data_IF_184495562477
#
_entry.id   IF_184495562477
#
_cell.length_a   1.000
_cell.length_b   1.000
_cell.length_c   1.000
_cell.angle_alpha   90.00
_cell.angle_beta   90.00
_cell.angle_gamma   90.00
#
_symmetry.space_group_name_H-M   'P 1'
#
loop_
_entity.id
_entity.type
_entity.pdbx_description
1 polymer ?
#
# COMPACT_ATOMS: atom_id res chain seq x y z
N UNK A 1 11.74 18.79 12.73
CA UNK A 1 10.95 17.54 12.20
C UNK A 1 9.25 17.97 12.54
N UNK A 2 8.61 18.55 12.11
CA UNK A 2 7.69 18.69 12.85
C UNK A 2 6.29 17.25 12.93
N UNK A 3 5.95 16.80 13.83
CA UNK A 3 5.00 15.74 13.83
C UNK A 3 3.74 16.98 13.65
N UNK A 4 3.17 16.66 12.56
CA UNK A 4 1.86 17.61 12.27
C UNK A 4 0.84 16.71 12.51
N UNK A 5 -0.23 16.43 13.26
CA UNK A 5 -1.58 15.75 13.48
C UNK A 5 -1.95 15.55 12.24
N UNK A 6 -2.07 14.74 11.77
CA UNK A 6 -3.03 14.32 10.30
C UNK A 6 -4.28 13.67 10.50
N UNK A 7 -5.70 13.92 10.10
CA UNK A 7 -6.66 13.46 10.61
C UNK A 7 -6.38 11.96 10.10
N UNK A 8 -6.28 11.15 11.33
CA UNK A 8 -6.59 9.54 11.05
C UNK A 8 -7.45 9.15 12.16
N UNK A 9 -8.70 8.83 11.34
CA UNK A 9 -9.94 8.03 12.12
C UNK A 9 -9.87 6.51 12.12
N UNK A 10 -8.44 6.50 12.83
CA UNK A 10 -8.62 4.67 13.32
C UNK A 10 -9.32 4.12 14.31
N UNK A 11 -10.41 3.81 13.70
CA UNK A 11 -11.38 2.95 14.26
C UNK A 11 -10.89 1.61 14.70
N UNK A 12 -9.97 1.53 15.06
CA UNK A 12 -9.81 0.01 15.38
C UNK A 12 -10.08 -0.59 16.74
N UNK A 13 -10.04 -1.36 16.92
CA UNK A 13 -10.39 -2.45 17.97
C UNK A 13 -8.62 -2.99 18.54
N UNK A 14 -7.92 -3.03 17.90
CA UNK A 14 -6.24 -3.74 18.12
C UNK A 14 -5.40 -2.03 17.60
N UNK A 15 -3.85 -2.82 18.41
CA UNK A 15 -2.86 -2.19 18.22
C UNK A 15 -2.44 -1.48 16.97
N UNK A 16 -2.45 -0.20 16.63
CA UNK A 16 -1.14 0.20 15.61
C UNK A 16 -0.70 0.62 15.54
N UNK A 17 0.91 0.40 15.38
CA UNK A 17 2.01 1.20 15.06
C UNK A 17 2.37 1.79 14.36
N UNK A 18 2.29 2.83 14.34
CA UNK A 18 2.33 4.05 13.11
C UNK A 18 3.77 4.61 13.13
N UNK A 19 4.56 5.21 12.04
CA UNK A 19 6.11 6.03 12.41
C UNK A 19 5.48 6.60 10.45
N UNK A 20 5.27 8.18 10.98
CA UNK A 20 4.74 8.61 9.64
C UNK A 20 5.73 10.01 9.94
N UNK A 21 6.93 10.13 9.79
CA UNK A 21 7.95 11.45 9.32
C UNK A 21 6.92 12.11 8.12
N UNK A 22 6.32 13.25 8.28
CA UNK A 22 5.81 13.39 6.87
C UNK A 22 6.01 15.56 7.05
N UNK A 23 6.04 16.12 5.87
CA UNK A 23 6.05 17.54 6.04
C UNK A 23 4.47 17.96 5.64
N UNK A 24 3.96 17.30 5.26
CA UNK A 24 2.21 17.36 4.20
C UNK A 24 1.27 16.18 4.90
N UNK A 25 0.21 16.92 4.78
CA UNK A 25 -0.94 16.30 5.03
C UNK A 25 -1.25 14.79 4.82
N UNK A 26 -1.78 13.88 5.46
CA UNK A 26 -1.92 12.34 5.11
C UNK A 26 -3.32 11.97 5.87
N UNK A 27 -3.87 11.45 5.03
CA UNK A 27 -5.30 10.93 5.10
C UNK A 27 -5.11 9.31 5.57
N UNK A 28 -5.87 9.12 6.67
CA UNK A 28 -5.71 7.54 6.79
C UNK A 28 -7.23 7.45 7.32
N UNK A 29 -8.02 6.19 6.67
CA UNK A 29 -9.25 5.74 7.18
C UNK A 29 -8.99 4.30 6.99
N UNK A 30 -8.82 3.56 8.24
CA UNK A 30 -8.67 2.26 8.46
C UNK A 30 -9.41 1.76 9.62
N UNK A 31 -10.57 0.77 9.11
CA UNK A 31 -11.34 -0.10 9.99
C UNK A 31 -10.61 -1.29 10.24
N UNK A 32 -10.26 -1.65 11.85
CA UNK A 32 -9.64 -3.25 11.80
C UNK A 32 -9.44 -3.57 13.26
N UNK A 33 -10.10 -5.03 12.79
CA UNK A 33 -10.10 -5.74 14.32
C UNK A 33 -8.96 -6.24 14.89
N UNK A 34 -7.40 -6.04 13.86
CA UNK A 34 -6.21 -6.78 14.09
C UNK A 34 -5.13 -5.70 14.20
N UNK A 35 -3.44 -6.22 14.55
CA UNK A 35 -2.89 -5.62 14.74
C UNK A 35 -2.20 -4.72 13.50
N UNK A 36 -1.57 -3.59 13.26
CA UNK A 36 -1.20 -3.14 12.16
C UNK A 36 -0.27 -2.15 12.25
N UNK A 37 0.82 -2.53 11.09
CA UNK A 37 1.90 -2.27 10.85
C UNK A 37 2.40 -0.93 9.87
N UNK A 38 2.86 0.68 10.01
CA UNK A 38 2.75 1.45 8.73
C UNK A 38 4.35 2.10 9.47
N UNK A 39 5.23 2.06 7.98
CA UNK A 39 6.34 2.92 8.21
C UNK A 39 6.10 3.80 6.75
N UNK A 40 6.06 4.84 6.70
CA UNK A 40 5.53 5.58 5.69
C UNK A 40 6.54 6.78 5.94
N UNK A 41 7.43 7.28 6.06
CA UNK A 41 8.10 8.56 5.43
C UNK A 41 8.06 9.43 4.01
N UNK A 42 6.98 10.29 4.29
CA UNK A 42 7.02 11.16 3.11
C UNK A 42 7.53 12.55 2.79
N UNK A 43 7.62 13.02 1.72
CA UNK A 43 8.04 14.49 1.46
C UNK A 43 6.89 14.57 0.88
N UNK A 44 5.51 14.23 0.81
CA UNK A 44 4.14 14.95 0.19
C UNK A 44 3.01 14.62 0.52
N UNK A 45 1.90 14.81 0.03
CA UNK A 45 0.73 14.24 0.60
C UNK A 45 0.47 13.02 0.66
N UNK A 46 -0.03 12.35 1.19
CA UNK A 46 -0.71 10.44 1.11
C UNK A 46 -2.01 10.17 1.22
N UNK A 47 -2.72 9.52 0.86
CA UNK A 47 -3.97 9.02 0.99
C UNK A 47 -5.06 7.83 0.74
N UNK A 48 -5.15 7.22 1.96
CA UNK A 48 -5.18 5.59 2.35
C UNK A 48 -6.53 5.44 2.74
N UNK A 49 -7.39 4.21 1.88
CA UNK A 49 -8.11 3.90 2.88
C UNK A 49 -7.90 2.30 2.83
N UNK A 50 -8.01 1.18 4.07
CA UNK A 50 -7.54 0.02 4.30
C UNK A 50 -8.33 -0.61 5.24
N UNK A 51 -9.70 -0.77 4.52
CA UNK A 51 -10.31 -1.34 5.70
C UNK A 51 -10.24 -3.62 5.30
N UNK A 52 -9.37 -3.31 6.93
CA UNK A 52 -9.07 -4.78 7.30
C UNK A 52 -10.08 -5.61 8.02
N UNK A 53 -10.40 -6.92 8.06
CA UNK A 53 -10.87 -7.95 8.96
C UNK A 53 -9.14 -8.68 9.58
N UNK A 54 -7.53 -8.70 8.99
CA UNK A 54 -6.63 -8.97 9.60
C UNK A 54 -5.24 -8.55 9.60
N UNK A 55 -4.07 -8.89 9.96
CA UNK A 55 -2.94 -8.51 10.09
C UNK A 55 -2.52 -7.54 8.80
N UNK A 56 -2.20 -6.53 9.20
CA UNK A 56 -1.11 -5.83 7.85
C UNK A 56 -0.06 -5.10 7.91
N UNK A 57 1.18 -5.19 7.21
CA UNK A 57 2.68 -4.39 7.09
C UNK A 57 2.70 -4.16 5.86
N UNK A 58 3.32 -2.57 6.12
CA UNK A 58 3.53 -1.92 5.17
C UNK A 58 4.88 -1.21 5.47
N UNK A 59 5.67 -0.33 4.68
CA UNK A 59 6.57 0.22 4.66
C UNK A 59 6.45 0.76 3.20
N UNK A 60 6.22 2.11 3.03
CA UNK A 60 5.89 3.05 1.81
C UNK A 60 6.43 4.08 2.10
N UNK A 61 8.21 4.40 1.81
CA UNK A 61 9.03 5.43 1.61
C UNK A 61 8.79 6.20 0.47
N UNK A 62 8.34 7.42 0.18
CA UNK A 62 7.92 7.82 -0.80
C UNK A 62 8.54 8.90 -0.81
N UNK A 63 9.09 9.84 -1.99
CA UNK A 63 9.57 11.08 -2.18
C UNK A 63 8.47 11.94 -2.95
N UNK A 64 6.85 12.01 -3.21
CA UNK A 64 6.18 12.08 -4.00
C UNK A 64 4.91 11.48 -3.78
N UNK A 65 3.45 11.75 -4.14
CA UNK A 65 1.61 11.85 -4.21
C UNK A 65 1.72 10.11 -3.90
N UNK A 66 0.84 9.94 -3.26
CA UNK A 66 0.18 8.43 -2.93
C UNK A 66 -0.87 7.89 -2.93
N UNK A 67 -1.86 7.32 -3.74
CA UNK A 67 -3.02 7.22 -3.14
C UNK A 67 -3.76 5.84 -3.35
N UNK A 68 -4.00 4.95 -1.98
CA UNK A 68 -4.20 3.79 -1.60
C UNK A 68 -5.22 2.93 -1.36
N UNK A 69 -6.46 2.40 -2.51
CA UNK A 69 -7.49 2.02 -1.65
C UNK A 69 -6.97 0.37 -1.54
N UNK A 70 -7.15 -0.08 -0.27
CA UNK A 70 -7.21 -1.65 -0.57
C UNK A 70 -8.05 -2.46 0.77
N UNK A 71 -9.17 -2.69 0.21
CA UNK A 71 -10.10 -3.67 1.08
C UNK A 71 -9.82 -5.00 0.78
N UNK A 72 -9.11 -5.59 2.19
CA UNK A 72 -8.61 -7.10 2.34
C UNK A 72 -9.32 -7.87 3.12
N UNK A 73 -10.21 -9.07 2.89
CA UNK A 73 -10.39 -9.80 4.17
C UNK A 73 -9.69 -11.02 4.50
N UNK A 74 -7.93 -10.02 4.25
CA UNK A 74 -7.00 -11.34 4.67
C UNK A 74 -5.65 -10.82 4.55
N UNK A 75 -4.56 -11.11 5.76
CA UNK A 75 -3.37 -10.74 5.71
C UNK A 75 -2.37 -10.04 4.37
N UNK A 76 -1.93 -8.93 4.81
CA UNK A 76 -1.32 -8.27 3.51
C UNK A 76 0.39 -7.81 4.21
N UNK A 77 1.01 -8.05 2.82
CA UNK A 77 2.54 -7.55 3.17
C UNK A 77 3.14 -6.92 1.97
N UNK A 78 3.21 -5.39 2.30
CA UNK A 78 3.87 -4.54 1.35
C UNK A 78 5.02 -3.73 1.49
N UNK A 79 5.74 -3.74 0.85
CA UNK A 79 6.95 -2.89 0.43
C UNK A 79 6.94 -2.00 -0.79
N UNK A 80 7.07 -1.48 -0.80
CA UNK A 80 7.05 0.03 -2.00
C UNK A 80 7.47 1.06 -1.69
N UNK A 81 8.60 0.75 -2.11
CA UNK A 81 10.17 2.28 -2.33
C UNK A 81 9.70 2.73 -3.78
N UNK A 82 9.17 4.38 -3.43
CA UNK A 82 9.12 4.90 -4.95
C UNK A 82 9.61 6.24 -4.70
N UNK A 83 10.24 6.51 -5.72
CA UNK A 83 10.14 7.80 -6.75
C UNK A 83 9.55 9.33 -6.88
N UNK A 84 8.56 8.42 -7.29
CA UNK A 84 7.54 8.96 -7.89
C UNK A 84 5.73 8.56 -7.44
N UNK A 85 5.07 9.60 -8.22
CA UNK A 85 3.70 9.56 -7.70
C UNK A 85 3.13 7.53 -8.01
N UNK A 86 2.33 7.60 -7.08
CA UNK A 86 1.41 6.16 -7.54
C UNK A 86 0.22 5.95 -7.45
N UNK A 87 -0.53 5.31 -8.03
CA UNK A 87 -2.27 5.50 -7.77
C UNK A 87 -2.33 3.54 -7.92
N UNK A 88 -3.11 2.83 -6.50
CA UNK A 88 -3.44 1.88 -6.26
C UNK A 88 -4.53 1.32 -6.17
N UNK A 89 -5.15 0.73 -6.37
CA UNK A 89 -6.20 -0.42 -6.37
C UNK A 89 -6.47 -1.48 -6.19
N UNK A 90 -6.59 -2.01 -5.02
CA UNK A 90 -6.32 -3.68 -4.69
C UNK A 90 -7.48 -4.21 -3.82
N UNK A 91 -8.60 -4.65 -4.33
CA UNK A 91 -9.37 -5.32 -3.95
C UNK A 91 -8.98 -7.09 -3.30
N UNK A 92 -9.04 -7.32 -2.24
CA UNK A 92 -8.41 -8.76 -2.28
C UNK A 92 -9.33 -9.70 -1.69
N UNK A 93 -9.41 -10.96 -1.69
CA UNK A 93 -10.49 -11.64 -0.80
C UNK A 93 -9.40 -13.04 0.20
N UNK A 94 -8.41 -12.91 -0.20
CA UNK A 94 -7.04 -13.81 -0.45
C UNK A 94 -5.53 -12.91 0.36
N UNK A 95 -5.22 -13.71 1.29
CA UNK A 95 -3.38 -13.11 1.04
C UNK A 95 -2.53 -12.55 0.07
N UNK A 96 -1.73 -11.04 0.26
CA UNK A 96 -0.80 -11.04 -0.46
C UNK A 96 0.52 -10.38 -0.20
N UNK A 97 0.82 -11.08 -1.00
CA UNK A 97 2.58 -9.74 -0.70
C UNK A 97 3.14 -9.33 -2.18
N UNK A 98 3.88 -8.24 -1.90
CA UNK A 98 4.00 -7.09 -2.93
C UNK A 98 5.32 -6.68 -2.04
N UNK A 99 6.23 -6.39 -3.48
CA UNK A 99 7.68 -5.95 -3.68
C UNK A 99 7.78 -5.24 -4.73
N UNK A 100 7.38 -3.99 -4.65
CA UNK A 100 7.68 -2.71 -5.96
C UNK A 100 8.17 -1.60 -6.16
N UNK A 101 9.72 -1.95 -5.93
CA UNK A 101 10.25 -0.65 -5.93
C UNK A 101 10.43 0.11 -7.70
N UNK A 102 9.86 1.30 -7.57
CA UNK A 102 10.09 1.76 -8.61
C UNK A 102 10.59 3.47 -8.19
N UNK A 103 11.24 3.61 -9.48
CA UNK A 103 11.98 5.27 -9.94
C UNK A 103 10.91 5.89 -11.01
N UNK A 104 9.60 5.57 -11.26
CA UNK A 104 8.74 6.18 -12.31
C UNK A 104 7.53 5.81 -11.59
N UNK A 105 6.63 6.70 -12.05
CA UNK A 105 4.78 6.84 -11.93
C UNK A 105 4.50 5.59 -12.30
N UNK A 106 3.46 5.22 -11.49
CA UNK A 106 2.48 3.25 -11.17
C UNK A 106 1.47 3.54 -11.12
N UNK A 107 0.38 3.09 -11.72
CA UNK A 107 -0.99 2.87 -11.99
C UNK A 107 -1.03 1.57 -12.02
N UNK A 108 -2.03 1.14 -10.87
CA UNK A 108 -2.36 -0.30 -10.72
C UNK A 108 -3.77 -0.74 -10.22
N UNK A 109 -4.20 -1.54 -10.83
CA UNK A 109 -5.83 -2.39 -10.20
C UNK A 109 -5.81 -3.84 -10.15
N UNK A 110 -5.72 -4.04 -9.19
CA UNK A 110 -5.78 -5.38 -9.17
C UNK A 110 -6.72 -6.04 -8.30
N UNK A 111 -7.67 -6.87 -9.21
CA UNK A 111 -8.76 -7.48 -8.04
C UNK A 111 -8.52 -9.12 -8.04
N UNK A 112 -8.29 -9.41 -7.20
CA UNK A 112 -7.46 -10.80 -6.81
C UNK A 112 -9.12 -11.80 -5.73
N UNK A 113 -9.35 -12.72 -5.95
CA UNK A 113 -10.01 -14.04 -5.32
C UNK A 113 -9.46 -14.99 -4.46
N UNK A 114 -7.75 -15.01 -4.95
CA UNK A 114 -7.22 -15.94 -5.02
C UNK A 114 -5.85 -15.27 -4.19
N UNK A 115 -4.83 -15.82 -3.45
CA UNK A 115 -3.24 -15.65 -2.73
C UNK A 115 -2.79 -14.99 -4.31
N UNK A 116 -1.82 -14.40 -4.07
CA UNK A 116 -1.05 -13.31 -4.62
C UNK A 116 0.30 -13.01 -4.49
N UNK A 117 1.55 -13.33 -5.39
CA UNK A 117 2.70 -12.72 -4.93
C UNK A 117 3.63 -11.96 -5.58
N UNK A 118 3.93 -10.65 -5.66
CA UNK A 118 4.61 -10.01 -6.74
C UNK A 118 5.64 -9.34 -6.30
N UNK A 119 6.89 -8.98 -7.56
CA UNK A 119 8.08 -8.59 -7.45
C UNK A 119 7.95 -7.55 -8.85
N UNK A 120 7.88 -6.48 -8.87
CA UNK A 120 8.21 -5.83 -9.88
C UNK A 120 9.40 -4.71 -9.58
N UNK A 121 10.09 -4.27 -9.58
CA UNK A 121 11.60 -3.33 -9.63
C UNK A 121 10.66 -2.92 -11.36
N UNK A 122 10.64 -1.07 -11.44
CA UNK A 122 10.74 -0.97 -12.72
C UNK A 122 11.44 0.48 -12.72
N UNK A 123 11.98 0.35 -13.73
CA UNK A 123 12.28 1.87 -14.14
C UNK A 123 11.91 2.69 -15.70
N UNK A 124 10.92 2.38 -15.27
CA UNK A 124 9.83 3.35 -16.34
C UNK A 124 8.50 3.48 -15.86
N UNK A 125 7.48 4.32 -16.44
CA UNK A 125 6.30 4.13 -16.00
C UNK A 125 5.43 2.92 -16.11
N UNK A 126 4.57 2.43 -15.74
CA UNK A 126 3.67 1.31 -15.92
C UNK A 126 2.17 1.76 -15.36
N UNK A 127 1.49 1.35 -15.99
CA UNK A 127 0.02 0.45 -15.97
C UNK A 127 -0.34 -0.42 -15.92
N UNK A 128 -1.04 -1.03 -14.85
CA UNK A 128 -1.85 -2.24 -15.04
C UNK A 128 -3.29 -2.83 -14.55
N UNK A 129 -3.68 -3.53 -15.04
CA UNK A 129 -4.89 -4.00 -14.65
C UNK A 129 -5.01 -5.70 -14.63
N UNK A 130 -5.17 -6.10 -13.69
CA UNK A 130 -5.38 -7.80 -13.30
C UNK A 130 -5.85 -8.12 -12.14
N UNK A 131 -6.96 -8.56 -13.22
CA UNK A 131 -7.83 -9.85 -12.89
C UNK A 131 -7.86 -11.08 -12.54
N UNK A 132 -7.42 -11.59 -11.50
CA UNK A 132 -7.36 -13.08 -11.21
C UNK A 132 -8.37 -13.73 -10.55
N UNK A 133 -8.49 -15.16 -11.29
CA UNK A 133 -9.37 -15.96 -10.63
C UNK A 133 -8.46 -17.32 -10.21
N UNK A 134 -7.59 -17.32 -10.21
CA UNK A 134 -6.20 -18.21 -9.44
C UNK A 134 -5.22 -17.89 -8.58
N UNK A 135 -4.24 -18.51 -8.00
CA UNK A 135 -3.44 -18.05 -7.17
C UNK A 135 -2.11 -17.77 -8.11
N UNK A 136 -1.42 -16.67 -8.07
CA UNK A 136 -0.44 -16.42 -8.94
C UNK A 136 0.68 -15.98 -8.43
N UNK A 137 2.52 -16.25 -8.99
CA UNK A 137 3.09 -15.65 -8.52
C UNK A 137 3.84 -14.69 -10.21
N UNK A 138 4.05 -13.40 -10.07
CA UNK A 138 4.69 -12.97 -10.77
C UNK A 138 5.62 -12.07 -10.67
N UNK A 139 6.54 -11.92 -11.51
CA UNK A 139 7.94 -11.40 -11.52
C UNK A 139 8.09 -10.22 -13.02
N UNK A 140 7.97 -8.83 -12.49
CA UNK A 140 8.54 -8.21 -14.22
C UNK A 140 10.21 -7.97 -13.66
N UNK A 141 11.12 -8.74 -14.34
CA UNK A 141 12.65 -7.64 -14.60
C UNK A 141 12.45 -6.45 -14.94
N UNK A 142 13.24 -5.31 -14.19
CA UNK A 142 13.31 -4.14 -14.90
C UNK A 142 14.24 -4.36 -15.96
N UNK A 143 13.86 -3.21 -17.30
CA UNK A 143 14.67 -3.37 -18.08
C UNK A 143 15.59 -2.05 -18.38
#
# INVERSE_FOLDING_TARGET
MALRLSVAEVLSGSPVVSIVPSRYPIAWLVPSGYPMVWLVPSGYPMTWLVPSGYPMVWLVPSGYPMTWLVPSGYPMTWLVPSGYPMVWLVPSGYPMTWLVPSGYPMAWFVPSGYPMAWFVPSGYPMAWFVPSGYPMTWFVPSR
#
